data_IF_028493958956
#
_entry.id   IF_028493958956
#
_cell.length_a   1.000
_cell.length_b   1.000
_cell.length_c   1.000
_cell.angle_alpha   90.00
_cell.angle_beta   90.00
_cell.angle_gamma   90.00
#
_symmetry.space_group_name_H-M   'P 1'
#
loop_
_entity.id
_entity.type
_entity.pdbx_description
1 polymer ?
#
# COMPACT_ATOMS: atom_id res chain seq x y z
N UNK A 1 9.97 -20.20 -3.25
CA UNK A 1 9.41 -18.69 -3.87
C UNK A 1 8.22 -17.85 -2.81
N UNK A 2 8.38 -16.36 -2.83
CA UNK A 2 6.98 -16.02 -2.01
C UNK A 2 5.91 -15.31 -2.55
N UNK A 3 4.98 -15.71 -1.93
CA UNK A 3 3.58 -15.53 -2.17
C UNK A 3 3.61 -14.40 -2.24
N UNK A 4 2.76 -13.54 -3.63
CA UNK A 4 2.29 -12.19 -3.84
C UNK A 4 1.12 -11.76 -4.03
N UNK A 5 0.73 -10.76 -2.71
CA UNK A 5 -0.43 -10.40 -2.52
C UNK A 5 -0.73 -9.05 -3.26
N UNK A 6 -1.69 -8.51 -3.75
CA UNK A 6 -1.80 -7.55 -3.95
C UNK A 6 -3.54 -6.91 -3.25
N UNK A 7 -3.29 -5.88 -2.69
CA UNK A 7 -4.38 -5.03 -2.24
C UNK A 7 -4.56 -3.28 -2.78
N UNK A 8 -5.79 -3.43 -3.33
CA UNK A 8 -6.30 -2.33 -3.68
C UNK A 8 -7.73 -1.19 -2.75
N UNK A 9 -7.02 -0.45 -1.56
CA UNK A 9 -7.32 -0.13 -0.42
C UNK A 9 -8.23 1.27 -0.82
N UNK A 10 -8.21 1.67 -2.01
CA UNK A 10 -9.21 2.78 -2.72
C UNK A 10 -10.39 3.07 -2.29
N UNK A 11 -11.17 2.17 -1.66
CA UNK A 11 -12.53 2.43 -1.67
C UNK A 11 -12.82 2.10 -0.04
N UNK A 12 -11.61 1.84 0.84
CA UNK A 12 -11.82 1.96 2.12
C UNK A 12 -12.18 3.03 2.92
N UNK A 13 -13.05 3.26 3.82
CA UNK A 13 -13.78 4.91 4.11
C UNK A 13 -13.26 4.91 5.30
N UNK A 14 -12.66 3.23 6.05
CA UNK A 14 -12.52 3.41 7.69
C UNK A 14 -11.15 2.29 7.66
N UNK A 15 -10.41 2.30 8.40
CA UNK A 15 -9.35 1.68 8.17
C UNK A 15 -9.22 -0.07 9.28
N UNK A 16 -10.40 0.65 9.96
CA UNK A 16 -11.17 -0.53 10.58
C UNK A 16 -11.77 -1.96 10.18
N UNK A 17 -12.06 -1.46 8.47
CA UNK A 17 -12.49 -2.30 7.44
C UNK A 17 -11.47 -3.60 7.51
N UNK A 18 -9.95 -3.12 7.09
CA UNK A 18 -9.17 -3.78 6.96
C UNK A 18 -9.40 -5.16 7.98
N UNK A 19 -9.50 -4.88 9.12
CA UNK A 19 -9.56 -6.04 10.09
C UNK A 19 -10.40 -7.30 9.83
N UNK A 20 -11.54 -6.99 9.14
CA UNK A 20 -12.55 -7.65 8.45
C UNK A 20 -12.03 -8.86 7.67
N UNK A 21 -10.48 -8.07 6.46
CA UNK A 21 -10.36 -8.94 5.64
C UNK A 21 -9.17 -9.70 6.21
N UNK A 22 -8.61 -9.88 7.66
CA UNK A 22 -7.61 -10.86 8.08
C UNK A 22 -6.22 -9.89 7.55
N UNK A 23 -6.17 -8.46 7.48
CA UNK A 23 -5.06 -7.97 6.93
C UNK A 23 -3.30 -8.26 7.55
N UNK A 24 -3.41 -8.21 8.55
CA UNK A 24 -2.58 -8.50 9.51
C UNK A 24 -1.57 -9.85 8.51
N UNK A 25 -2.49 -11.36 8.71
CA UNK A 25 -2.11 -12.14 8.05
C UNK A 25 -1.24 -12.39 6.95
N UNK A 26 -1.37 -11.46 6.33
CA UNK A 26 -0.69 -11.05 4.44
C UNK A 26 0.70 -9.57 5.34
N UNK A 27 0.15 -8.61 5.96
CA UNK A 27 1.04 -7.80 6.26
C UNK A 27 2.39 -8.28 6.59
N UNK A 28 2.06 -8.88 7.78
CA UNK A 28 3.14 -9.71 8.63
C UNK A 28 3.57 -11.13 8.48
N UNK A 29 3.07 -11.67 7.47
CA UNK A 29 3.36 -12.97 7.00
C UNK A 29 4.75 -13.57 6.34
N UNK A 30 5.07 -14.67 5.38
CA UNK A 30 6.01 -14.65 4.43
C UNK A 30 6.16 -14.36 3.41
N UNK A 31 4.76 -13.10 2.74
CA UNK A 31 4.85 -13.48 1.39
C UNK A 31 5.37 -11.56 1.03
N UNK A 32 4.99 -10.83 -0.20
CA UNK A 32 5.24 -9.71 -0.39
C UNK A 32 3.94 -9.33 -0.71
N UNK A 33 3.44 -7.93 -0.26
CA UNK A 33 2.20 -7.01 -0.42
C UNK A 33 2.53 -5.55 -0.96
N UNK A 34 1.94 -5.76 -2.11
CA UNK A 34 1.57 -4.60 -2.99
C UNK A 34 0.36 -4.10 -2.64
N UNK A 35 0.57 -2.68 -1.63
CA UNK A 35 -0.85 -1.83 -1.85
C UNK A 35 -0.98 -0.81 -2.21
N UNK A 36 -1.97 -0.37 -2.72
CA UNK A 36 -2.03 0.31 -4.03
C UNK A 36 -3.38 1.78 -3.08
N UNK A 37 -2.92 2.90 -3.07
CA UNK A 37 -3.67 3.82 -2.22
C UNK A 37 -3.44 3.75 -0.97
N UNK A 38 -2.15 3.30 -0.04
CA UNK A 38 -2.07 2.60 1.14
C UNK A 38 -2.03 4.02 1.79
N UNK A 39 -1.94 5.16 1.41
CA UNK A 39 -2.01 6.55 2.36
C UNK A 39 -3.11 6.64 3.21
N UNK A 40 -4.29 5.63 2.66
CA UNK A 40 -5.81 5.99 3.21
C UNK A 40 -5.44 4.85 4.76
N UNK A 41 -4.84 4.18 4.48
CA UNK A 41 -4.61 3.13 5.89
C UNK A 41 -3.28 3.11 6.64
N UNK A 42 -2.14 4.60 6.35
CA UNK A 42 -1.26 4.59 6.69
C UNK A 42 -0.99 3.88 7.98
N UNK A 43 -1.63 4.48 9.15
CA UNK A 43 -1.82 3.99 10.91
C UNK A 43 -1.69 2.06 10.52
N UNK A 44 -1.79 1.65 8.95
CA UNK A 44 -1.68 -0.05 9.40
C UNK A 44 -0.19 -0.80 9.03
N UNK A 45 0.25 0.35 8.43
CA UNK A 45 1.52 -0.12 7.92
C UNK A 45 2.35 -0.72 8.50
N UNK A 46 3.23 -1.44 7.95
CA UNK A 46 4.43 -1.58 9.12
C UNK A 46 5.74 -0.92 8.72
N UNK A 47 6.33 -1.05 10.01
CA UNK A 47 7.43 0.26 10.16
C UNK A 47 8.51 -0.11 8.69
N UNK A 48 9.15 -1.16 8.15
CA UNK A 48 9.63 -1.75 7.34
C UNK A 48 9.21 -1.27 5.68
N UNK A 49 7.71 -0.85 5.56
CA UNK A 49 7.30 -0.67 4.31
C UNK A 49 7.99 0.56 3.50
N UNK A 50 8.09 0.11 2.38
CA UNK A 50 8.97 0.89 1.53
C UNK A 50 7.36 1.82 0.34
N UNK A 51 7.46 2.70 0.62
CA UNK A 51 6.66 3.93 0.25
C UNK A 51 7.33 4.26 -1.65
N UNK A 52 6.18 4.61 -2.49
CA UNK A 52 6.38 4.41 -3.37
C UNK A 52 5.00 6.07 -4.03
N UNK A 53 5.49 7.09 -3.95
CA UNK A 53 4.58 7.98 -4.05
C UNK A 53 4.57 8.57 -5.87
N UNK A 54 3.39 8.86 -6.43
CA UNK A 54 3.52 9.01 -7.58
C UNK A 54 2.79 10.42 -7.94
N UNK A 55 2.54 11.27 -8.36
CA UNK A 55 2.22 12.27 -8.79
C UNK A 55 1.72 12.75 -10.41
N UNK A 56 1.05 13.42 -10.67
CA UNK A 56 1.41 13.98 -11.93
C UNK A 56 2.21 15.07 -11.92
N UNK A 57 2.91 14.85 -13.06
CA UNK A 57 4.21 15.90 -13.46
C UNK A 57 3.69 17.37 -13.87
N UNK A 58 4.18 18.37 -14.50
CA UNK A 58 3.63 19.66 -15.43
C UNK A 58 3.44 19.31 -16.19
N UNK A 59 3.87 18.76 -16.85
CA UNK A 59 3.43 18.41 -18.42
C UNK A 59 2.52 17.24 -18.38
N UNK A 60 1.52 16.61 -19.24
CA UNK A 60 0.88 15.84 -20.02
C UNK A 60 1.64 14.83 -19.71
N UNK A 61 1.57 13.63 -19.29
CA UNK A 61 1.94 12.49 -19.51
C UNK A 61 2.93 12.19 -18.32
N UNK A 62 3.49 13.47 -17.80
CA UNK A 62 4.62 13.19 -16.86
C UNK A 62 4.01 12.34 -15.03
N UNK A 63 5.30 11.87 -14.67
CA UNK A 63 4.94 11.53 -13.69
C UNK A 63 6.30 11.76 -12.87
N UNK A 64 5.77 12.10 -11.27
CA UNK A 64 6.75 11.92 -10.83
C UNK A 64 6.90 10.97 -9.54
N UNK A 65 7.70 10.27 -9.24
CA UNK A 65 8.10 9.12 -8.49
C UNK A 65 8.92 9.31 -7.03
N UNK A 66 8.38 9.22 -5.99
CA UNK A 66 9.63 9.13 -4.35
C UNK A 66 9.26 7.80 -3.77
N UNK A 67 10.49 7.40 -4.24
CA UNK A 67 10.57 6.47 -2.80
C UNK A 67 11.15 6.62 -2.44
N UNK A 68 10.90 6.39 -0.76
CA UNK A 68 11.40 6.27 1.18
C UNK A 68 11.36 4.81 1.41
N UNK A 69 12.25 4.48 1.70
CA UNK A 69 12.81 3.07 2.45
C UNK A 69 13.13 3.34 4.38
#
# INVERSE_FOLDING_TARGET
RLPLYHFDVYRITDPDEMYELGYEEYFYGDGVCVIEWADLIEELLPEHTIRIEIQYGENEGERIYRCTC
#
